data_IF_360782856904
#
_entry.id   IF_360782856904
#
_cell.length_a   1.000
_cell.length_b   1.000
_cell.length_c   1.000
_cell.angle_alpha   90.00
_cell.angle_beta   90.00
_cell.angle_gamma   90.00
#
_symmetry.space_group_name_H-M   'P 1'
#
loop_
_entity.id
_entity.type
_entity.pdbx_description
1 polymer ?
#
# COMPACT_ATOMS: atom_id res chain seq x y z
N UNK A 1 11.58 10.50 -13.25
CA UNK A 1 10.88 8.94 -12.79
C UNK A 1 11.05 8.36 -12.17
N UNK A 2 12.66 7.41 -13.08
CA UNK A 2 13.18 6.06 -12.33
C UNK A 2 13.24 6.26 -10.25
N UNK A 3 13.68 7.21 -9.87
CA UNK A 3 14.06 7.16 -8.72
C UNK A 3 12.79 7.42 -7.75
N UNK A 4 12.08 8.48 -8.19
CA UNK A 4 10.66 8.19 -7.40
C UNK A 4 9.55 7.03 -7.65
N UNK A 5 9.69 6.74 -8.65
CA UNK A 5 9.04 5.18 -8.87
C UNK A 5 9.80 3.67 -7.53
N UNK A 6 11.00 4.05 -7.76
CA UNK A 6 11.48 3.30 -6.50
C UNK A 6 12.07 3.61 -5.00
N UNK A 7 11.68 4.82 -4.55
CA UNK A 7 11.37 5.05 -3.42
C UNK A 7 9.83 4.60 -2.99
N UNK A 8 8.86 4.96 -3.92
CA UNK A 8 7.41 4.65 -4.04
C UNK A 8 7.35 2.78 -3.88
N UNK A 9 8.19 2.18 -4.51
CA UNK A 9 7.89 0.70 -4.12
C UNK A 9 8.78 0.21 -3.46
N UNK A 10 9.59 1.12 -2.55
CA UNK A 10 10.24 0.72 -1.44
C UNK A 10 9.18 0.78 0.13
N UNK A 11 8.55 2.23 -0.41
CA UNK A 11 7.71 2.62 0.68
C UNK A 11 6.08 1.63 1.06
N UNK A 12 5.76 1.32 -0.44
CA UNK A 12 4.63 0.21 -0.71
C UNK A 12 5.13 -0.89 0.20
N UNK A 13 6.06 -1.60 -0.06
CA UNK A 13 6.59 -2.91 0.47
C UNK A 13 7.25 -2.73 1.66
N UNK A 14 7.84 -2.05 2.49
CA UNK A 14 7.75 -1.63 3.89
C UNK A 14 6.76 -1.47 4.07
N UNK A 15 5.42 -1.10 3.88
CA UNK A 15 4.27 -1.15 4.83
C UNK A 15 3.55 -2.16 4.78
N UNK A 16 3.88 -3.05 3.69
CA UNK A 16 2.89 -4.53 3.39
C UNK A 16 3.65 -5.49 3.95
N UNK A 17 5.02 -5.35 4.69
CA UNK A 17 5.72 -6.07 5.40
C UNK A 17 5.24 -5.48 6.97
N UNK A 18 4.84 -4.40 7.63
CA UNK A 18 4.35 -3.93 8.69
C UNK A 18 2.77 -4.60 8.94
N UNK A 19 2.18 -4.62 7.38
CA UNK A 19 0.71 -4.93 7.68
C UNK A 19 0.93 -6.80 7.80
N UNK A 20 1.53 -7.10 7.18
CA UNK A 20 1.86 -8.72 7.67
C UNK A 20 2.20 -9.38 9.03
N UNK A 21 2.90 -8.47 9.42
CA UNK A 21 3.96 -8.37 11.30
C UNK A 21 2.20 -7.98 12.09
N UNK A 22 1.64 -7.50 11.71
CA UNK A 22 0.21 -7.10 12.54
C UNK A 22 -0.69 -8.22 12.10
N UNK A 23 -0.64 -9.11 11.35
CA UNK A 23 -1.77 -9.74 10.86
C UNK A 23 -1.04 -11.05 11.35
N UNK A 24 0.28 -11.81 11.35
CA UNK A 24 0.43 -12.40 11.78
C UNK A 24 0.66 -12.47 13.97
N UNK A 25 0.87 -11.26 13.81
CA UNK A 25 1.06 -11.08 15.88
C UNK A 25 -0.74 -11.25 15.99
N UNK A 26 -2.06 -11.00 15.47
CA UNK A 26 -3.00 -10.93 15.95
C UNK A 26 -3.33 -12.55 15.45
N UNK A 27 -3.55 -12.70 14.53
CA UNK A 27 -3.45 -14.80 14.42
C UNK A 27 -2.53 -15.58 15.52
N UNK A 28 -1.64 -14.85 16.27
CA UNK A 28 -1.37 -15.68 17.22
C UNK A 28 -1.04 -15.60 18.43
N UNK A 29 -1.42 -14.37 18.99
CA UNK A 29 -2.13 -14.15 20.39
C UNK A 29 -2.93 -12.82 20.69
N UNK A 30 -4.19 -12.49 19.56
CA UNK A 30 -4.65 -11.54 19.36
C UNK A 30 -3.45 -9.91 19.10
N UNK A 31 -4.08 -9.09 18.83
CA UNK A 31 -4.14 -7.56 18.71
C UNK A 31 -5.00 -7.08 20.44
N UNK A 32 -4.26 -5.92 21.01
CA UNK A 32 -4.90 -5.03 20.91
C UNK A 32 -5.87 -3.69 20.18
N UNK A 33 -7.01 -3.14 21.31
CA UNK A 33 -7.66 -1.96 20.34
C UNK A 33 -6.64 -1.27 19.65
N UNK A 34 -5.35 -0.94 19.97
CA UNK A 34 -4.97 0.18 19.35
C UNK A 34 -4.07 -0.14 18.53
N UNK A 35 -3.29 -1.51 18.46
CA UNK A 35 -2.57 -1.84 17.18
C UNK A 35 -3.83 -2.65 16.44
N UNK A 36 -5.01 -2.86 16.63
CA UNK A 36 -6.57 -3.12 15.56
C UNK A 36 -6.57 -1.94 15.07
N UNK A 37 -6.48 -0.73 15.47
CA UNK A 37 -6.93 0.26 14.88
C UNK A 37 -5.42 0.91 14.02
N UNK A 38 -4.25 0.55 14.51
CA UNK A 38 -2.99 0.95 13.72
C UNK A 38 -3.08 0.01 12.83
N UNK A 39 -3.18 -1.18 12.82
CA UNK A 39 -3.70 -1.93 11.35
C UNK A 39 -4.54 -1.59 10.16
N UNK A 40 -6.17 -1.09 10.61
CA UNK A 40 -6.67 -0.89 10.14
C UNK A 40 -6.28 0.27 8.86
N UNK A 41 -5.66 1.44 9.90
CA UNK A 41 -4.90 2.63 9.25
C UNK A 41 -4.09 2.16 8.32
N UNK A 42 -3.18 1.44 8.93
CA UNK A 42 -2.35 0.52 7.51
C UNK A 42 -2.16 0.10 6.00
N UNK A 43 -3.39 -0.41 6.50
CA UNK A 43 -4.76 -1.19 5.22
C UNK A 43 -5.25 -0.52 4.41
N UNK A 44 -5.93 0.83 5.22
CA UNK A 44 -6.42 2.17 4.36
C UNK A 44 -5.62 2.88 3.27
N UNK A 45 -3.98 2.93 4.09
CA UNK A 45 -3.09 3.46 3.18
C UNK A 45 -2.39 2.93 1.75
N UNK A 46 -2.38 1.52 2.47
CA UNK A 46 -2.13 0.24 1.32
C UNK A 46 -3.30 0.81 0.11
N UNK A 47 -4.66 0.56 0.77
CA UNK A 47 -5.47 0.56 -0.56
C UNK A 47 -5.61 2.02 -0.73
N UNK A 48 -5.48 2.77 -0.77
CA UNK A 48 -5.14 3.99 -1.57
C UNK A 48 -3.80 4.50 -2.24
N UNK A 49 -2.71 3.65 -1.79
CA UNK A 49 -1.54 3.52 -2.58
C UNK A 49 -1.88 2.66 -4.12
N UNK A 50 -2.33 1.44 -4.07
CA UNK A 50 -3.16 0.72 -5.02
C UNK A 50 -3.61 1.29 -5.67
N UNK A 51 -4.87 2.24 -5.52
CA UNK A 51 -5.98 3.28 -6.42
C UNK A 51 -4.94 4.56 -7.09
N UNK A 52 -4.09 5.06 -6.65
CA UNK A 52 -2.96 5.75 -6.97
C UNK A 52 -2.55 5.37 -8.22
N UNK A 53 -1.57 4.21 -7.60
CA UNK A 53 -1.05 3.35 -9.21
C UNK A 53 -2.39 2.97 -9.99
N UNK A 54 -3.48 2.41 -10.21
CA UNK A 54 -4.30 2.33 -10.79
C UNK A 54 -4.70 3.56 -11.85
N UNK A 55 -4.56 4.68 -11.29
CA UNK A 55 -4.95 5.81 -11.88
C UNK A 55 -3.79 6.64 -12.92
N UNK A 56 -2.55 6.02 -12.55
CA UNK A 56 -1.61 6.38 -12.97
C UNK A 56 -1.58 5.34 -14.52
N UNK A 57 -1.54 4.26 -14.31
CA UNK A 57 -1.78 3.36 -15.30
C UNK A 57 -2.92 3.29 -16.53
N UNK A 58 -3.99 3.93 -16.20
CA UNK A 58 -5.16 4.47 -16.60
C UNK A 58 -4.70 5.44 -17.81
N UNK A 59 -4.00 6.67 -17.24
CA UNK A 59 -3.85 7.49 -18.02
C UNK A 59 -2.51 7.51 -18.52
N UNK A 60 -1.54 6.70 -18.41
CA UNK A 60 -0.83 5.98 -19.14
C UNK A 60 -1.07 5.74 -20.29
N UNK A 61 -2.19 4.47 -20.58
CA UNK A 61 -2.97 3.88 -21.61
C UNK A 61 -3.70 4.89 -22.34
N UNK A 62 -4.30 5.78 -21.68
CA UNK A 62 -4.99 6.89 -22.32
C UNK A 62 -4.14 7.96 -23.61
N UNK A 63 -2.81 8.37 -22.33
CA UNK A 63 -1.79 8.92 -23.44
C UNK A 63 -1.40 8.25 -24.27
N UNK A 64 -1.44 6.72 -24.40
CA UNK A 64 -0.19 6.32 -25.48
C UNK A 64 -1.52 6.13 -26.59
N UNK A 65 -2.78 6.06 -26.51
CA UNK A 65 -3.90 5.54 -27.68
C UNK A 65 -4.84 7.13 -27.76
N UNK A 66 -3.97 8.26 -27.45
CA UNK A 66 -4.52 9.56 -28.33
C UNK A 66 -3.88 9.89 -29.41
N UNK A 67 -2.71 8.97 -30.07
CA UNK A 67 -1.64 9.56 -31.31
C UNK A 67 -1.85 8.53 -32.37
#
# INVERSE_FOLDING_TARGET
MKNYKQMWMSLRNGLSMQIRDYEKADNISGLDDYALTELDAWCGIMQQMEGLEEQLEQYIRESKNGN
#
